data_IF_147492019032
#
_entry.id   IF_147492019032
#
_cell.length_a   1.000
_cell.length_b   1.000
_cell.length_c   1.000
_cell.angle_alpha   90.00
_cell.angle_beta   90.00
_cell.angle_gamma   90.00
#
_symmetry.space_group_name_H-M   'P 1'
#
loop_
_entity.id
_entity.type
_entity.pdbx_description
1 polymer ?
#
# COMPACT_ATOMS: atom_id res chain seq x y z
N UNK A 1 -2.89 7.48 13.58
CA UNK A 1 -1.96 6.51 13.21
C UNK A 1 -1.84 5.44 14.28
N UNK A 2 -2.59 6.14 15.43
CA UNK A 2 -2.43 5.02 16.69
C UNK A 2 -2.47 3.87 16.79
N UNK A 3 -3.66 3.34 15.83
CA UNK A 3 -3.64 2.13 15.65
C UNK A 3 -2.36 1.18 15.18
N UNK A 4 -2.06 1.63 13.99
CA UNK A 4 -0.63 1.11 13.26
C UNK A 4 0.39 1.26 14.81
N UNK A 5 0.77 1.92 15.19
CA UNK A 5 1.42 1.95 16.44
C UNK A 5 1.03 1.17 17.34
N UNK A 6 0.33 0.78 17.62
CA UNK A 6 -0.52 -0.51 18.80
C UNK A 6 0.11 -1.55 18.49
N UNK A 7 -0.69 -2.08 16.73
CA UNK A 7 -0.01 -3.26 16.33
C UNK A 7 1.55 -3.44 16.19
N UNK A 8 2.51 -2.43 15.60
CA UNK A 8 3.83 -2.31 15.55
C UNK A 8 4.18 -2.76 17.28
N UNK A 9 3.70 -2.06 18.05
CA UNK A 9 3.99 -2.86 19.79
C UNK A 9 3.50 -4.36 20.01
N UNK A 10 2.49 -4.36 19.59
CA UNK A 10 2.20 -5.90 20.39
C UNK A 10 3.23 -6.65 19.48
N UNK A 11 3.19 -6.51 18.08
CA UNK A 11 4.62 -7.54 17.25
C UNK A 11 5.87 -7.37 18.33
N UNK A 12 6.68 -6.71 18.36
CA UNK A 12 7.48 -6.48 19.28
C UNK A 12 7.36 -7.06 20.55
N UNK A 13 6.52 -6.95 21.42
CA UNK A 13 6.41 -7.33 22.37
C UNK A 13 6.40 -9.08 22.14
N UNK A 14 5.87 -9.53 21.15
CA UNK A 14 6.05 -10.66 20.70
C UNK A 14 7.04 -11.51 19.97
N UNK A 15 8.13 -10.57 20.10
CA UNK A 15 9.36 -10.73 19.05
C UNK A 15 9.31 -11.02 17.50
N UNK A 16 8.20 -10.14 17.11
CA UNK A 16 8.13 -10.11 15.79
C UNK A 16 8.03 -9.62 15.01
N UNK A 17 8.74 -9.35 13.67
CA UNK A 17 9.11 -8.38 12.89
C UNK A 17 7.78 -8.08 12.25
N UNK A 18 7.72 -6.77 12.00
CA UNK A 18 6.60 -6.13 11.01
C UNK A 18 6.76 -5.23 9.94
N UNK A 19 6.17 -5.38 8.74
CA UNK A 19 6.52 -4.81 7.56
C UNK A 19 5.15 -4.09 7.43
N UNK A 20 5.34 -2.62 6.95
CA UNK A 20 4.73 -1.42 6.32
C UNK A 20 4.43 -1.74 5.09
N UNK A 21 3.21 -1.91 4.31
CA UNK A 21 2.78 -2.21 3.01
C UNK A 21 2.11 -0.56 3.02
N UNK A 22 1.78 0.22 1.76
CA UNK A 22 1.07 1.39 1.54
C UNK A 22 -0.24 1.07 1.13
N UNK A 23 -0.84 1.63 1.48
CA UNK A 23 -2.55 1.56 0.83
C UNK A 23 -2.69 2.21 -0.64
N UNK A 24 -3.28 0.78 -1.48
CA UNK A 24 -3.07 1.26 -2.90
C UNK A 24 -4.31 2.24 -3.48
N UNK A 25 -3.90 3.20 -4.56
CA UNK A 25 -4.65 3.82 -5.60
C UNK A 25 -5.76 3.17 -5.80
N UNK A 26 -7.18 4.04 -5.27
CA UNK A 26 -8.58 3.66 -5.85
C UNK A 26 -9.20 4.44 -6.52
N UNK A 27 -8.68 5.36 -7.14
CA UNK A 27 -9.67 6.47 -8.18
C UNK A 27 -10.51 5.80 -9.01
N UNK A 28 -11.70 6.25 -9.06
CA UNK A 28 -12.76 5.49 -10.00
C UNK A 28 -13.46 4.17 -9.08
N UNK A 29 -13.47 3.90 -7.87
CA UNK A 29 -14.09 2.77 -6.99
C UNK A 29 -15.31 3.94 -6.72
N UNK A 30 -16.53 2.94 -6.49
CA UNK A 30 -17.59 3.56 -6.06
C UNK A 30 -17.51 4.64 -4.91
N UNK A 31 -16.65 4.63 -3.93
CA UNK A 31 -16.48 4.76 -2.17
C UNK A 31 -15.47 6.09 -2.53
N UNK A 32 -14.45 5.93 -3.69
CA UNK A 32 -13.56 7.07 -3.70
C UNK A 32 -14.47 8.69 -3.51
N UNK A 33 -13.57 9.03 -2.88
CA UNK A 33 -13.53 10.98 -2.77
C UNK A 33 -12.05 11.56 -2.39
N UNK A 34 -12.26 12.38 -2.57
CA UNK A 34 -11.02 13.60 -2.02
C UNK A 34 -10.52 13.53 -1.07
N UNK A 35 -11.86 13.53 0.35
CA UNK A 35 -11.39 13.60 0.97
C UNK A 35 -10.87 12.31 1.54
N UNK A 36 -11.69 11.27 1.26
CA UNK A 36 -10.10 9.81 1.23
C UNK A 36 -9.37 9.89 0.94
N UNK A 37 -8.98 10.21 -0.54
CA UNK A 37 -7.68 10.27 -0.86
C UNK A 37 -6.23 11.47 -0.28
N UNK A 38 -7.27 12.10 0.48
CA UNK A 38 -6.51 13.57 1.17
C UNK A 38 -6.22 12.30 2.73
N UNK A 39 -6.98 11.34 3.42
CA UNK A 39 -5.97 10.39 4.30
C UNK A 39 -5.64 9.38 3.67
N UNK A 40 -5.83 8.81 2.61
CA UNK A 40 -5.24 7.49 2.48
C UNK A 40 -3.32 8.15 2.05
N UNK A 41 -3.34 9.20 1.58
CA UNK A 41 -1.88 10.05 1.05
C UNK A 41 -1.21 10.40 2.35
N UNK A 42 -1.85 10.98 3.39
CA UNK A 42 -1.69 11.27 4.57
C UNK A 42 -0.85 10.17 5.51
N UNK A 43 -2.07 8.77 5.25
CA UNK A 43 -1.39 7.34 6.04
C UNK A 43 -0.43 6.81 5.07
N UNK A 44 -0.31 7.07 3.95
CA UNK A 44 0.98 6.02 3.07
C UNK A 44 2.40 7.25 3.05
N UNK A 45 2.17 8.25 3.29
CA UNK A 45 3.34 9.58 3.92
C UNK A 45 3.87 9.14 5.26
N UNK A 46 3.30 8.96 6.05
CA UNK A 46 3.50 7.92 7.27
C UNK A 46 3.81 6.84 7.43
N UNK A 47 3.32 6.01 6.20
CA UNK A 47 4.54 4.64 6.53
C UNK A 47 5.68 4.84 5.99
N UNK A 48 5.62 5.78 4.76
CA UNK A 48 6.93 5.66 4.40
C UNK A 48 8.27 6.14 5.05
N UNK A 49 7.58 7.38 6.18
CA UNK A 49 8.52 8.40 6.62
C UNK A 49 8.67 8.42 7.97
N UNK A 50 7.85 7.57 8.54
CA UNK A 50 7.89 7.30 10.39
C UNK A 50 8.73 6.75 10.83
N UNK A 51 9.64 5.75 10.25
CA UNK A 51 10.36 5.01 10.86
C UNK A 51 10.01 3.97 11.48
N UNK A 52 8.44 3.63 11.50
CA UNK A 52 7.88 2.93 12.73
C UNK A 52 7.67 1.53 12.46
N UNK A 53 7.78 1.07 11.39
CA UNK A 53 7.69 -0.45 10.92
C UNK A 53 9.12 -1.05 10.64
N UNK A 54 10.02 -2.11 10.70
CA UNK A 54 10.84 -2.96 10.51
C UNK A 54 11.14 -2.67 9.30
N UNK A 55 10.11 -2.53 8.28
CA UNK A 55 10.69 -2.60 7.10
C UNK A 55 9.24 -1.81 6.40
N UNK A 56 9.20 -1.52 4.58
CA UNK A 56 8.01 -0.56 4.40
C UNK A 56 8.35 -1.15 2.70
N UNK A 57 7.40 -1.49 2.40
CA UNK A 57 6.78 -2.20 0.41
C UNK A 57 5.97 -1.13 0.26
N UNK A 58 6.62 -0.26 -0.74
CA UNK A 58 5.41 0.75 -0.95
C UNK A 58 4.93 0.29 -2.59
N UNK A 59 3.74 -0.43 -2.14
CA UNK A 59 2.54 -1.26 -3.08
C UNK A 59 2.00 0.31 -3.98
N UNK A 60 1.68 1.21 -3.73
CA UNK A 60 0.87 2.20 -4.06
C UNK A 60 1.89 2.41 -5.12
N UNK A 61 3.21 2.75 -5.30
CA UNK A 61 4.20 2.74 -6.00
C UNK A 61 4.08 1.49 -7.43
N UNK A 62 4.42 0.14 -7.01
CA UNK A 62 3.87 -0.60 -7.64
C UNK A 62 2.91 -0.70 -8.71
N UNK A 63 1.59 -0.25 -8.30
CA UNK A 63 0.56 -0.37 -9.33
C UNK A 63 0.08 0.89 -9.65
N UNK A 64 0.24 1.52 -9.03
CA UNK A 64 -0.19 2.99 -9.21
C UNK A 64 -0.15 3.43 -10.77
N UNK A 65 -1.40 4.25 -11.82
CA UNK A 65 -1.29 4.27 -13.08
C UNK A 65 0.10 5.99 -12.97
N UNK A 66 1.17 6.05 -13.79
CA UNK A 66 2.05 6.95 -13.76
C UNK A 66 1.43 8.27 -14.79
N UNK A 67 0.46 8.08 -15.39
CA UNK A 67 -0.20 9.22 -15.93
C UNK A 67 -1.40 9.90 -14.58
N UNK A 68 -1.96 8.99 -13.97
CA UNK A 68 -3.02 9.36 -12.63
C UNK A 68 -2.81 8.31 -11.40
N UNK A 69 -1.50 8.99 -10.82
CA UNK A 69 -1.18 8.38 -9.71
C UNK A 69 -1.99 7.82 -8.33
N UNK A 70 -3.18 8.67 -8.54
CA UNK A 70 -4.53 7.99 -7.77
C UNK A 70 -5.27 7.06 -7.93
N UNK A 71 -5.03 6.45 -9.30
CA UNK A 71 -5.62 4.76 -9.41
C UNK A 71 -4.97 3.91 -10.34
N UNK A 72 -5.60 3.16 -9.98
CA UNK A 72 -4.63 1.42 -10.08
C UNK A 72 -4.18 2.36 -11.94
N UNK A 73 -3.30 1.18 -12.22
CA UNK A 73 -3.02 1.31 -13.78
C UNK A 73 -4.16 0.65 -14.28
N UNK A 74 -4.53 1.19 -15.70
CA UNK A 74 -5.71 0.64 -16.27
C UNK A 74 -4.90 -1.22 -16.67
N UNK A 75 -6.60 -1.83 -17.17
CA UNK A 75 -6.32 -2.57 -18.00
C UNK A 75 -5.71 -2.52 -18.86
N UNK A 76 -4.97 -3.76 -19.59
CA UNK A 76 -5.03 -4.63 -18.70
C UNK A 76 -3.56 -4.46 -17.34
N UNK A 77 -2.68 -3.74 -17.29
CA UNK A 77 -1.64 -3.98 -16.39
C UNK A 77 -2.42 -4.59 -15.06
N UNK A 78 -2.79 -3.39 -14.02
CA UNK A 78 -3.00 -3.58 -12.51
C UNK A 78 -3.99 -3.75 -12.36
N UNK A 79 -5.49 -3.24 -12.93
CA UNK A 79 -6.63 -2.90 -12.34
C UNK A 79 -7.72 -4.25 -12.54
N UNK A 80 -8.42 -4.57 -11.98
CA UNK A 80 -9.47 -5.52 -11.91
C UNK A 80 -10.65 -5.22 -12.78
N UNK A 81 -10.75 -4.21 -13.12
CA UNK A 81 -12.05 -3.19 -13.46
C UNK A 81 -12.77 -2.90 -12.46
N UNK A 82 -12.53 -3.27 -11.09
CA UNK A 82 -13.19 -2.29 -10.31
C UNK A 82 -12.56 -1.17 -9.92
N UNK A 83 -11.29 -0.59 -10.21
CA UNK A 83 -10.87 0.55 -9.59
C UNK A 83 -10.22 0.37 -8.40
N UNK A 84 -9.83 -0.72 -7.73
CA UNK A 84 -9.57 -0.87 -5.99
C UNK A 84 -8.83 -2.11 -5.83
N UNK A 85 -9.32 -3.37 -6.30
CA UNK A 85 -8.72 -4.44 -6.82
C UNK A 85 -7.61 -4.59 -7.39
N UNK A 86 -6.33 -5.10 -7.21
CA UNK A 86 -5.88 -5.54 -8.60
C UNK A 86 -6.00 -6.98 -8.83
N UNK A 87 -5.35 -6.97 -10.39
CA UNK A 87 -5.70 -8.37 -11.17
C UNK A 87 -5.15 -9.32 -11.04
N UNK A 88 -4.65 -10.39 -11.73
CA UNK A 88 -3.22 -11.23 -11.74
C UNK A 88 -1.99 -10.28 -11.72
N UNK A 89 -1.84 -9.83 -12.63
CA UNK A 89 -0.66 -9.11 -13.35
C UNK A 89 -0.61 -7.94 -12.02
N UNK A 90 -1.29 -7.11 -11.34
CA UNK A 90 -1.07 -6.33 -10.21
C UNK A 90 -0.94 -7.12 -8.99
N UNK A 91 -1.35 -8.31 -8.66
CA UNK A 91 -0.66 -9.15 -7.85
C UNK A 91 0.17 -9.51 -7.80
N UNK A 92 0.96 -9.92 -8.65
CA UNK A 92 2.71 -10.47 -9.36
C UNK A 92 3.44 -9.05 -8.80
N UNK A 93 3.09 -8.12 -9.54
CA UNK A 93 3.73 -6.93 -9.49
C UNK A 93 3.75 -6.29 -7.90
N UNK A 94 3.10 -6.55 -7.15
CA UNK A 94 2.69 -6.40 -5.64
C UNK A 94 4.00 -7.43 -5.18
N UNK A 95 3.81 -8.80 -5.49
CA UNK A 95 4.81 -9.63 -4.95
C UNK A 95 6.21 -9.32 -5.73
N UNK A 96 6.16 -8.75 -6.75
CA UNK A 96 7.57 -8.22 -6.74
C UNK A 96 8.36 -7.11 -6.73
N UNK A 97 7.46 -6.51 -5.78
CA UNK A 97 7.73 -5.71 -5.23
C UNK A 97 8.60 -5.52 -3.70
N UNK A 98 7.95 -6.60 -2.91
CA UNK A 98 8.73 -7.28 -1.68
C UNK A 98 10.27 -7.75 -1.96
N UNK A 99 11.20 -6.63 -1.29
CA UNK A 99 12.72 -7.17 -1.32
C UNK A 99 12.81 -8.04 -0.33
N UNK A 100 12.96 -9.31 -0.53
CA UNK A 100 13.09 -10.78 0.15
C UNK A 100 13.93 -10.41 1.63
N UNK A 101 14.90 -9.71 1.26
CA UNK A 101 15.99 -8.96 2.42
C UNK A 101 15.33 -8.64 3.96
N UNK A 102 13.83 -8.24 3.37
CA UNK A 102 13.31 -7.65 4.58
C UNK A 102 12.46 -8.98 5.27
N UNK A 103 12.89 -9.88 4.64
CA UNK A 103 11.68 -11.26 5.60
C UNK A 103 13.04 -11.97 6.07
N UNK A 104 14.58 -11.79 6.10
CA UNK A 104 15.74 -12.22 7.01
C UNK A 104 15.42 -12.39 8.04
#
# INVERSE_FOLDING_TARGET
MNGYRHLIQQAHAADVRIIGGTMLPDKGAGYYSDSAEAIRRAVNTWIRTSGAFDGVVDFEKAVADPAEPTALSPQPAYDSGDHLHPNEAGMQALANAVDLSLLR
#
